data_IF_861998402537
#
_entry.id   IF_861998402537
#
_cell.length_a   1.000
_cell.length_b   1.000
_cell.length_c   1.000
_cell.angle_alpha   90.00
_cell.angle_beta   90.00
_cell.angle_gamma   90.00
#
_symmetry.space_group_name_H-M   'P 1'
#
loop_
_entity.id
_entity.type
_entity.pdbx_description
1 polymer ?
#
# COMPACT_ATOMS: atom_id res chain seq x y z
N UNK A 1 27.93 3.57 -5.22
CA UNK A 1 28.30 1.92 -5.51
C UNK A 1 28.45 2.38 -7.24
N UNK A 2 29.22 2.20 -7.47
CA UNK A 2 29.20 1.67 -9.14
C UNK A 2 29.24 0.37 -9.72
N UNK A 3 28.29 0.00 -10.16
CA UNK A 3 28.38 -1.69 -10.22
C UNK A 3 28.89 -1.26 -12.17
N UNK A 4 29.73 -1.70 -12.57
CA UNK A 4 30.38 -2.57 -13.65
C UNK A 4 29.36 -3.58 -13.68
N UNK A 5 28.38 -3.64 -14.75
CA UNK A 5 27.63 -4.88 -15.10
C UNK A 5 28.29 -5.00 -16.92
N UNK A 6 29.52 -5.83 -16.54
CA UNK A 6 30.09 -6.56 -18.11
C UNK A 6 29.45 -8.21 -18.01
N UNK A 7 28.27 -8.04 -18.69
CA UNK A 7 27.52 -9.42 -18.84
C UNK A 7 26.07 -9.36 -19.32
N UNK A 8 25.57 -9.58 -20.90
CA UNK A 8 24.06 -9.49 -21.12
C UNK A 8 23.33 -10.65 -20.20
N UNK A 9 23.24 -9.56 -19.16
CA UNK A 9 22.10 -10.69 -18.00
C UNK A 9 20.73 -10.81 -18.88
N UNK A 10 19.95 -12.53 -18.69
CA UNK A 10 18.78 -12.40 -19.04
C UNK A 10 17.82 -11.38 -18.33
N UNK A 11 16.57 -10.66 -19.28
CA UNK A 11 16.23 -10.27 -17.93
C UNK A 11 14.95 -10.85 -17.07
N UNK A 12 15.29 -12.09 -17.29
CA UNK A 12 14.29 -13.21 -16.19
C UNK A 12 15.53 -13.17 -15.32
N UNK A 13 16.86 -12.80 -14.91
CA UNK A 13 18.07 -13.05 -14.01
C UNK A 13 16.98 -12.78 -12.82
N UNK A 14 17.36 -13.52 -11.60
CA UNK A 14 16.74 -13.21 -10.52
C UNK A 14 18.34 -12.25 -9.49
N UNK A 15 18.01 -11.30 -9.41
CA UNK A 15 18.90 -10.51 -9.03
C UNK A 15 19.11 -10.38 -6.99
N UNK A 16 17.78 -10.86 -6.75
CA UNK A 16 18.02 -10.85 -5.37
C UNK A 16 16.38 -11.25 -4.63
N UNK A 17 16.03 -10.84 -3.31
CA UNK A 17 14.75 -10.88 -2.78
C UNK A 17 14.63 -9.95 -1.88
N UNK A 18 13.39 -9.28 -1.46
CA UNK A 18 12.76 -8.56 -0.40
C UNK A 18 11.65 -9.16 0.30
N UNK A 19 12.10 -9.95 1.27
CA UNK A 19 11.42 -10.21 1.99
C UNK A 19 11.08 -11.90 0.99
N UNK A 20 9.74 -12.18 1.16
CA UNK A 20 9.20 -13.15 -0.09
C UNK A 20 9.07 -12.85 -1.48
N UNK A 21 9.17 -11.61 -1.89
CA UNK A 21 9.37 -10.90 -3.04
C UNK A 21 11.04 -11.33 -3.99
N UNK A 22 10.87 -12.23 -4.81
CA UNK A 22 12.19 -12.22 -5.41
C UNK A 22 12.10 -10.80 -6.22
N UNK A 23 13.12 -10.43 -7.04
CA UNK A 23 13.51 -8.82 -7.91
C UNK A 23 14.60 -9.78 -9.10
N UNK A 24 14.03 -9.39 -9.77
CA UNK A 24 14.36 -9.69 -11.26
C UNK A 24 15.20 -8.80 -12.03
N UNK A 25 15.86 -8.96 -12.99
CA UNK A 25 16.59 -7.75 -13.59
C UNK A 25 15.78 -7.11 -14.68
N UNK A 26 14.56 -7.48 -14.75
CA UNK A 26 13.74 -6.66 -16.04
C UNK A 26 13.02 -5.76 -14.44
N UNK A 27 12.68 -6.46 -13.68
CA UNK A 27 11.53 -5.70 -12.24
C UNK A 27 12.57 -4.53 -12.06
N UNK A 28 13.87 -5.11 -12.11
CA UNK A 28 15.02 -3.72 -11.35
C UNK A 28 14.84 -2.68 -12.47
N UNK A 29 15.25 -2.84 -13.57
CA UNK A 29 15.49 -2.01 -14.79
C UNK A 29 14.03 -1.45 -15.07
N UNK A 30 12.61 -1.81 -14.55
CA UNK A 30 11.46 -0.72 -14.82
C UNK A 30 11.64 0.55 -13.66
N UNK A 31 12.67 0.38 -12.51
CA UNK A 31 12.73 1.77 -11.40
C UNK A 31 13.04 2.64 -11.96
N UNK A 32 14.07 2.24 -13.51
CA UNK A 32 14.94 3.37 -14.60
C UNK A 32 14.47 3.95 -15.17
N UNK A 33 12.85 3.45 -15.89
CA UNK A 33 12.15 3.73 -17.18
C UNK A 33 11.19 4.35 -16.86
N UNK A 34 10.65 4.89 -17.87
CA UNK A 34 8.69 5.28 -18.27
C UNK A 34 8.33 4.01 -18.07
N UNK A 35 8.77 3.15 -17.58
CA UNK A 35 7.82 1.37 -17.50
C UNK A 35 6.69 1.38 -16.71
N UNK A 36 5.59 0.18 -16.64
CA UNK A 36 4.85 0.54 -15.52
C UNK A 36 5.61 -0.27 -14.26
N UNK A 37 5.37 -0.06 -13.27
CA UNK A 37 6.29 -0.83 -12.41
C UNK A 37 5.67 -2.31 -11.89
N UNK A 38 6.27 -3.38 -11.91
CA UNK A 38 6.20 -4.50 -11.92
C UNK A 38 5.31 -4.92 -9.85
N UNK A 39 4.28 -5.96 -10.39
CA UNK A 39 3.38 -6.23 -8.82
C UNK A 39 4.69 -6.87 -7.66
N UNK A 40 5.69 -7.43 -8.01
CA UNK A 40 6.66 -7.67 -7.28
C UNK A 40 7.74 -6.41 -6.51
N UNK A 41 8.29 -4.94 -7.22
CA UNK A 41 8.54 -4.17 -7.06
C UNK A 41 7.71 -3.80 -6.18
N UNK A 42 6.48 -3.43 -6.65
CA UNK A 42 5.21 -2.67 -5.63
C UNK A 42 5.34 -3.17 -3.96
N UNK A 43 5.05 -4.73 -3.83
CA UNK A 43 4.71 -5.38 -2.78
C UNK A 43 6.26 -5.04 -2.14
N UNK A 44 7.34 -5.61 -2.49
CA UNK A 44 8.54 -5.43 -2.07
C UNK A 44 8.96 -3.99 -1.32
N UNK A 45 8.69 -2.73 -2.10
CA UNK A 45 8.32 -1.78 -1.41
C UNK A 45 7.66 -1.46 -0.10
N UNK A 46 6.55 -1.55 -0.47
CA UNK A 46 5.77 -1.82 1.05
C UNK A 46 6.40 -2.81 1.96
N UNK A 47 6.93 -4.14 1.92
CA UNK A 47 6.93 -4.92 3.01
C UNK A 47 8.41 -4.20 3.23
N UNK A 48 9.63 -3.52 2.42
CA UNK A 48 10.78 -2.64 3.25
C UNK A 48 10.09 -1.45 4.04
N UNK A 49 8.95 -1.22 3.61
CA UNK A 49 8.36 0.18 4.97
C UNK A 49 8.03 -0.68 5.87
N UNK A 50 6.96 -1.62 5.91
CA UNK A 50 6.29 -2.21 7.11
C UNK A 50 7.49 -3.10 8.32
N UNK A 51 8.89 -3.35 7.43
CA UNK A 51 9.82 -3.38 8.33
C UNK A 51 10.27 -2.50 9.08
N UNK A 52 10.73 -1.41 8.45
CA UNK A 52 11.40 -0.12 9.15
C UNK A 52 10.47 0.33 9.97
N UNK A 53 9.03 0.12 9.95
CA UNK A 53 8.19 1.07 10.90
C UNK A 53 6.95 0.17 11.63
N UNK A 54 7.60 0.07 12.80
CA UNK A 54 6.83 -0.57 14.41
C UNK A 54 5.61 -0.55 14.17
N UNK A 55 4.34 -1.34 14.31
CA UNK A 55 3.00 -1.46 14.06
C UNK A 55 2.55 -1.72 12.97
N UNK A 56 3.07 -1.22 11.61
CA UNK A 56 2.75 -1.41 10.59
C UNK A 56 2.79 -2.99 9.75
N UNK A 57 1.60 -3.24 9.24
CA UNK A 57 1.88 -4.26 8.24
C UNK A 57 1.33 -4.02 6.63
N UNK A 58 2.47 -4.57 5.62
CA UNK A 58 2.46 -4.73 4.38
C UNK A 58 1.08 -5.53 3.90
N UNK A 59 0.05 -5.31 3.39
CA UNK A 59 -0.72 -6.59 2.78
C UNK A 59 0.00 -6.42 0.91
N UNK A 60 0.06 -8.15 0.57
CA UNK A 60 0.26 -7.75 -1.10
C UNK A 60 -0.67 -7.08 -1.89
N UNK A 61 -0.32 -6.93 -3.41
CA UNK A 61 -1.43 -6.82 -4.58
C UNK A 61 -2.58 -7.84 -4.01
N UNK A 62 -1.84 -8.81 -4.69
CA UNK A 62 -3.35 -9.56 -5.04
C UNK A 62 -4.11 -9.83 -3.86
N UNK A 63 -3.56 -9.96 -2.88
CA UNK A 63 -4.53 -9.90 -1.27
C UNK A 63 -5.08 -8.68 -1.31
N UNK A 64 -5.04 -7.97 -1.37
CA UNK A 64 -5.03 -6.20 -1.35
C UNK A 64 -6.36 -5.67 -2.53
N UNK A 65 -6.14 -6.32 -3.66
CA UNK A 65 -6.56 -6.08 -4.86
C UNK A 65 -8.18 -7.17 -4.70
N UNK A 66 -8.15 -7.99 -4.10
CA UNK A 66 -9.39 -9.05 -3.76
C UNK A 66 -10.00 -8.78 -3.08
N UNK A 67 -9.57 -8.12 -1.98
CA UNK A 67 -10.24 -7.62 -1.26
C UNK A 67 -11.20 -6.10 -1.82
N UNK A 68 -10.47 -5.23 -2.13
CA UNK A 68 -10.92 -4.00 -2.29
C UNK A 68 -12.25 -3.85 -3.73
N UNK A 69 -11.95 -5.11 -4.49
CA UNK A 69 -12.78 -5.25 -5.32
C UNK A 69 -13.82 -5.97 -5.04
N UNK A 70 -13.97 -6.75 -3.90
CA UNK A 70 -15.11 -7.06 -3.37
C UNK A 70 -15.10 -8.73 -3.60
N UNK A 71 -14.16 -9.62 -3.74
CA UNK A 71 -14.11 -10.71 -4.81
C UNK A 71 -14.44 -11.84 -3.40
N UNK A 72 -15.70 -12.51 -3.77
CA UNK A 72 -15.88 -13.55 -2.82
C UNK A 72 -14.54 -14.22 -2.18
N UNK A 73 -13.87 -14.91 -2.64
CA UNK A 73 -12.77 -15.56 -1.65
C UNK A 73 -11.90 -14.53 -0.98
N UNK A 74 -12.26 -13.37 -1.02
CA UNK A 74 -11.45 -12.38 0.42
C UNK A 74 -12.40 -12.49 1.42
N UNK A 75 -13.57 -13.19 1.30
CA UNK A 75 -14.10 -13.40 2.86
C UNK A 75 -14.19 -14.73 3.47
N UNK A 76 -13.64 -15.27 2.77
CA UNK A 76 -13.23 -17.09 3.35
C UNK A 76 -11.97 -16.80 4.51
N UNK A 77 -12.31 -17.62 5.09
CA UNK A 77 -11.88 -17.93 6.39
C UNK A 77 -10.22 -18.22 6.46
N UNK A 78 -9.50 -19.27 5.03
CA UNK A 78 -8.47 -19.47 4.87
C UNK A 78 -7.49 -18.04 3.86
N UNK A 79 -8.43 -17.03 3.80
CA UNK A 79 -8.42 -16.30 2.63
C UNK A 79 -7.07 -15.08 3.52
N UNK A 80 -5.45 -14.81 3.35
CA UNK A 80 -4.93 -14.35 4.07
C UNK A 80 -4.78 -14.91 5.41
N UNK A 81 -4.06 -15.63 5.72
CA UNK A 81 -3.91 -16.92 6.95
C UNK A 81 -3.48 -16.17 8.44
N UNK A 82 -2.37 -15.19 7.85
CA UNK A 82 -2.29 -14.03 9.57
C UNK A 82 -2.82 -13.20 9.44
N UNK A 83 -3.64 -13.17 10.75
CA UNK A 83 -4.88 -11.99 10.83
C UNK A 83 -4.04 -10.37 11.06
N UNK A 84 -3.92 -10.01 9.90
CA UNK A 84 -3.48 -8.42 9.70
C UNK A 84 -4.06 -7.08 10.08
N UNK A 85 -5.68 -7.68 10.87
CA UNK A 85 -6.15 -6.90 11.72
C UNK A 85 -6.10 -6.66 13.12
N UNK A 86 -4.79 -7.92 13.45
CA UNK A 86 -4.34 -7.68 14.71
C UNK A 86 -3.40 -6.58 14.74
N UNK A 87 -3.00 -5.73 13.64
CA UNK A 87 -1.92 -4.99 13.62
C UNK A 87 -2.70 -3.29 13.64
N UNK A 88 -1.42 -2.39 14.44
CA UNK A 88 -2.28 -1.18 14.20
C UNK A 88 -2.31 0.06 13.13
N UNK A 89 -1.66 -0.69 11.84
CA UNK A 89 -1.81 0.07 10.64
C UNK A 89 -1.55 -0.93 9.48
N UNK A 90 -2.32 -0.96 8.37
CA UNK A 90 -2.44 -2.29 7.23
C UNK A 90 -2.00 -1.19 5.92
N UNK A 91 -1.12 -0.98 5.51
CA UNK A 91 -0.80 -0.41 4.30
C UNK A 91 -0.77 -1.43 3.08
N UNK A 92 -1.05 -1.35 1.80
CA UNK A 92 -0.43 -1.78 0.78
C UNK A 92 -0.93 -0.86 -0.81
N UNK A 93 -0.14 -1.38 -1.55
CA UNK A 93 -0.72 -1.29 -3.33
C UNK A 93 -1.69 -1.62 -3.26
N UNK A 94 -2.54 -1.10 -3.91
CA UNK A 94 -3.49 -1.09 -4.83
C UNK A 94 -3.74 -0.46 -6.15
N UNK A 95 -4.18 -2.01 -7.33
CA UNK A 95 -3.81 -1.39 -8.16
C UNK A 95 -5.10 -1.52 -9.59
N UNK A 96 -5.58 0.24 -8.73
CA UNK A 96 -7.36 0.44 -9.61
C UNK A 96 -7.21 0.20 -10.81
N UNK A 97 -8.38 -0.68 -11.37
CA UNK A 97 -8.68 -0.89 -12.51
C UNK A 97 -7.71 -1.59 -13.35
N UNK A 98 -6.84 -2.63 -12.87
CA UNK A 98 -6.02 -3.30 -13.36
C UNK A 98 -4.19 -2.13 -13.72
N UNK A 99 -4.37 -1.28 -13.85
CA UNK A 99 -3.39 -0.53 -14.73
C UNK A 99 -2.88 0.84 -13.64
N UNK A 100 -3.68 1.26 -12.82
CA UNK A 100 -3.03 2.29 -11.80
C UNK A 100 -2.52 2.20 -10.48
N UNK A 101 -2.01 2.56 -10.17
CA UNK A 101 -1.23 2.21 -9.03
C UNK A 101 -1.26 3.46 -8.14
N UNK A 102 -2.30 2.92 -6.65
CA UNK A 102 -2.91 3.86 -5.38
C UNK A 102 -2.56 3.35 -3.89
N UNK A 103 -2.46 4.12 -3.15
CA UNK A 103 -2.05 3.73 -2.03
C UNK A 103 -3.28 3.80 -1.46
N UNK A 104 -3.43 2.41 -0.11
CA UNK A 104 -4.13 2.16 0.76
C UNK A 104 -3.44 2.16 1.88
N UNK A 105 -4.23 2.62 3.20
CA UNK A 105 -3.65 2.77 4.81
C UNK A 105 -4.76 2.53 5.16
N UNK A 106 -5.10 1.18 6.60
CA UNK A 106 -6.20 1.55 7.12
C UNK A 106 -5.37 1.33 8.96
N UNK A 107 -5.45 2.39 9.36
CA UNK A 107 -5.69 2.47 10.56
C UNK A 107 -6.90 1.94 11.33
N UNK A 108 -6.33 0.71 11.86
CA UNK A 108 -7.22 -0.03 13.06
C UNK A 108 -7.72 0.16 13.96
N UNK A 109 -6.83 0.41 14.77
CA UNK A 109 -7.29 1.81 16.09
C UNK A 109 -8.03 2.77 16.03
N UNK A 110 -7.56 3.37 14.94
CA UNK A 110 -8.45 4.47 14.69
C UNK A 110 -9.65 4.45 13.80
N UNK A 111 -9.76 3.22 13.33
CA UNK A 111 -10.81 2.81 12.37
C UNK A 111 -11.44 3.87 10.99
N UNK A 112 -9.81 4.05 10.46
CA UNK A 112 -9.71 5.33 9.67
C UNK A 112 -9.25 3.97 8.53
N UNK A 113 -9.70 4.94 6.86
CA UNK A 113 -9.19 4.11 5.82
C UNK A 113 -8.75 5.79 5.45
N UNK A 114 -6.97 5.61 4.83
CA UNK A 114 -6.71 6.74 3.94
C UNK A 114 -6.80 5.80 2.19
N UNK A 115 -6.78 7.04 1.25
CA UNK A 115 -6.99 5.94 0.11
C UNK A 115 -6.14 7.53 -0.58
N UNK A 116 -5.00 7.10 -1.49
CA UNK A 116 -4.51 8.30 -2.31
C UNK A 116 -4.73 7.55 -3.62
N UNK A 117 -5.02 8.55 -4.70
CA UNK A 117 -5.01 8.11 -6.04
C UNK A 117 -4.47 9.61 -7.05
N UNK A 118 -3.68 9.48 -7.71
CA UNK A 118 -2.83 10.67 -8.09
C UNK A 118 -3.64 11.53 -9.27
N UNK A 119 -4.29 10.45 -9.71
CA UNK A 119 -5.56 11.00 -10.99
C UNK A 119 -6.74 11.70 -10.11
N UNK A 120 -6.74 11.90 -8.42
CA UNK A 120 -7.56 12.34 -7.77
C UNK A 120 -8.91 11.36 -6.90
N UNK A 121 -9.40 10.99 -6.31
CA UNK A 121 -10.16 10.18 -5.07
C UNK A 121 -11.85 10.61 -5.41
N UNK A 122 -12.10 9.65 -6.16
CA UNK A 122 -13.69 9.65 -7.00
C UNK A 122 -14.72 9.02 -5.60
N UNK A 123 -15.67 9.68 -5.17
CA UNK A 123 -16.60 9.54 -4.15
C UNK A 123 -16.78 7.99 -3.90
N UNK A 124 -16.95 7.44 -5.39
CA UNK A 124 -17.44 6.29 -5.67
C UNK A 124 -16.54 5.28 -5.38
N UNK A 125 -15.52 5.12 -6.00
CA UNK A 125 -13.91 4.88 -5.61
C UNK A 125 -14.18 4.58 -4.05
N UNK A 126 -14.14 5.43 -3.14
CA UNK A 126 -13.46 5.60 -1.83
C UNK A 126 -14.93 4.89 -1.02
N UNK A 127 -16.22 5.00 -1.47
CA UNK A 127 -16.93 4.05 -0.90
C UNK A 127 -17.04 2.74 -1.13
N UNK A 128 -16.99 2.28 -2.39
CA UNK A 128 -16.34 1.23 -2.72
C UNK A 128 -15.18 0.27 -1.81
N UNK A 129 -14.15 1.09 -1.97
CA UNK A 129 -13.11 0.27 -0.88
C UNK A 129 -13.83 0.18 0.49
N UNK A 130 -14.38 1.56 0.76
CA UNK A 130 -14.83 1.76 2.50
C UNK A 130 -15.77 0.20 2.85
N UNK A 131 -16.62 -0.13 1.72
CA UNK A 131 -18.03 -1.29 1.81
C UNK A 131 -17.21 -2.61 2.14
N UNK A 132 -16.24 -2.66 0.99
CA UNK A 132 -15.71 -4.10 0.74
C UNK A 132 -14.62 -4.49 1.61
N UNK A 133 -13.82 -3.40 2.48
CA UNK A 133 -12.57 -3.53 3.26
C UNK A 133 -13.85 -3.95 4.96
N UNK A 134 -14.84 -3.19 4.66
CA UNK A 134 -15.13 -3.47 6.12
C UNK A 134 -16.08 -4.71 6.42
N UNK A 135 -16.86 -5.50 4.81
CA UNK A 135 -16.90 -7.09 4.38
C UNK A 135 -16.19 -7.66 5.20
N UNK A 136 -14.83 -7.33 4.30
CA UNK A 136 -13.78 -8.01 4.71
C UNK A 136 -13.34 -8.57 5.66
N UNK A 137 -13.27 -7.33 7.09
CA UNK A 137 -12.68 -7.19 8.17
C UNK A 137 -14.09 -7.64 9.34
N UNK A 138 -15.24 -7.66 8.67
CA UNK A 138 -16.21 -8.73 9.47
C UNK A 138 -16.06 -9.71 9.34
N UNK A 139 -16.15 -10.27 8.07
CA UNK A 139 -15.84 -11.92 8.02
C UNK A 139 -14.66 -12.42 8.61
N UNK A 140 -14.01 -11.82 8.87
CA UNK A 140 -12.50 -12.34 9.52
C UNK A 140 -12.61 -12.29 11.03
N UNK A 141 -13.87 -11.61 11.68
CA UNK A 141 -14.10 -10.97 13.31
C UNK A 141 -14.99 -12.36 13.36
N UNK A 142 -16.23 -12.62 12.47
CA UNK A 142 -17.13 -13.69 12.63
C UNK A 142 -16.67 -14.98 12.69
N UNK A 143 -15.36 -14.80 11.97
CA UNK A 143 -14.78 -16.54 11.88
C UNK A 143 -14.22 -17.01 13.10
N UNK A 144 -14.21 -16.37 14.30
CA UNK A 144 -12.77 -16.68 15.29
C UNK A 144 -13.31 -16.43 16.18
N UNK A 145 -14.06 -15.33 17.07
CA UNK A 145 -15.04 -14.70 17.86
C UNK A 145 -15.62 -13.74 18.02
N UNK A 146 -16.65 -14.82 18.97
CA UNK A 146 -18.09 -13.81 19.88
C UNK A 146 -17.51 -12.60 20.80
N UNK A 147 -17.14 -11.42 20.08
CA UNK A 147 -16.97 -10.35 21.04
C UNK A 147 -16.79 -9.16 20.38
N UNK A 148 -18.25 -8.03 21.23
CA UNK A 148 -18.17 -6.79 20.35
C UNK A 148 -16.99 -6.16 19.46
N UNK A 149 -16.99 -5.88 18.58
CA UNK A 149 -16.47 -4.54 17.20
C UNK A 149 -17.89 -4.10 16.69
N UNK A 150 -19.05 -3.39 17.56
CA UNK A 150 -19.88 -2.63 17.39
C UNK A 150 -19.61 -1.75 16.12
N UNK A 151 -20.65 -1.65 15.19
CA UNK A 151 -21.16 -1.54 13.79
C UNK A 151 -20.56 -0.06 14.41
N UNK A 152 -19.50 0.50 14.27
CA UNK A 152 -18.55 1.17 13.71
C UNK A 152 -18.10 1.74 12.43
N UNK A 153 -18.85 3.11 11.94
CA UNK A 153 -18.77 3.33 10.54
C UNK A 153 -17.17 3.96 10.65
N UNK A 154 -16.64 3.13 9.10
CA UNK A 154 -15.06 3.16 8.90
C UNK A 154 -15.29 5.02 8.83
N UNK A 155 -14.43 6.07 9.18
CA UNK A 155 -14.22 6.91 8.52
C UNK A 155 -12.96 7.33 7.14
N UNK A 156 -13.68 7.74 6.34
CA UNK A 156 -12.83 7.79 5.18
C UNK A 156 -12.40 9.55 5.11
N UNK A 157 -11.33 9.62 5.26
CA UNK A 157 -10.15 10.72 5.71
C UNK A 157 -9.51 11.12 4.11
N UNK A 158 -10.68 11.98 3.68
CA UNK A 158 -9.88 12.68 2.05
C UNK A 158 -8.55 13.37 2.01
N UNK A 159 -7.82 13.17 2.10
CA UNK A 159 -6.18 14.04 1.69
C UNK A 159 -6.02 14.63 0.33
N UNK A 160 -6.66 15.85 0.28
CA UNK A 160 -6.77 16.23 -1.17
C UNK A 160 -5.06 16.61 -1.94
N UNK A 161 -4.65 15.38 -3.02
CA UNK A 161 -3.57 15.83 -3.25
C UNK A 161 -2.76 17.32 -3.34
N UNK A 162 -3.28 18.16 -3.96
CA UNK A 162 -3.23 19.57 -3.88
C UNK A 162 -2.35 20.24 -2.83
N UNK A 163 -2.39 20.10 -1.87
CA UNK A 163 -2.52 20.12 -0.50
C UNK A 163 -0.40 19.40 -0.12
N UNK A 164 -0.77 18.05 -0.47
CA UNK A 164 0.93 17.48 -0.27
C UNK A 164 1.25 18.05 -1.79
N UNK A 165 1.19 18.52 -2.79
CA UNK A 165 1.77 18.63 -3.97
C UNK A 165 2.60 20.10 -3.98
N UNK A 166 1.69 21.06 -3.21
CA UNK A 166 2.67 22.50 -3.22
C UNK A 166 3.70 22.52 -2.62
N UNK A 167 3.78 21.63 -1.96
CA UNK A 167 5.57 21.75 -0.90
C UNK A 167 6.48 20.76 -1.57
N UNK A 168 6.35 20.43 -2.79
CA UNK A 168 7.05 18.44 -3.14
C UNK A 168 7.39 18.88 -4.89
N UNK A 169 7.25 19.20 -5.37
CA UNK A 169 7.40 19.14 -7.53
C UNK A 169 7.85 20.49 -7.70
N UNK A 170 9.30 21.08 -7.28
CA UNK A 170 9.99 21.40 -7.89
C UNK A 170 11.16 20.34 -8.28
N UNK A 171 11.31 19.88 -10.29
CA UNK A 171 12.02 19.20 -10.18
C UNK A 171 12.04 17.62 -10.75
N UNK A 172 11.81 17.46 -11.89
CA UNK A 172 12.13 16.62 -12.77
C UNK A 172 10.73 15.47 -13.58
N UNK A 173 10.31 14.84 -14.80
CA UNK A 173 9.49 13.94 -15.01
C UNK A 173 9.62 13.08 -14.47
N UNK A 174 8.88 12.38 -13.86
CA UNK A 174 8.70 10.75 -13.33
C UNK A 174 7.50 10.32 -14.20
N UNK A 175 7.52 9.15 -14.36
CA UNK A 175 6.55 8.42 -15.23
C UNK A 175 4.93 8.22 -14.10
N UNK A 176 4.24 8.07 -14.34
CA UNK A 176 2.88 8.61 -13.84
C UNK A 176 2.39 7.47 -12.37
N UNK A 177 2.65 6.12 -12.67
CA UNK A 177 2.61 5.53 -11.80
C UNK A 177 3.71 5.70 -10.12
N UNK A 178 4.80 6.09 -11.10
CA UNK A 178 5.93 6.17 -9.98
C UNK A 178 5.89 7.77 -8.87
N UNK A 179 4.98 8.16 -10.03
CA UNK A 179 4.35 9.75 -8.83
C UNK A 179 3.77 9.78 -7.56
N UNK A 180 2.68 8.89 -8.09
CA UNK A 180 1.87 8.52 -6.92
C UNK A 180 2.09 7.44 -6.01
N UNK A 181 3.57 6.67 -6.05
CA UNK A 181 4.30 6.03 -5.04
C UNK A 181 5.08 6.74 -4.24
N UNK A 182 5.66 7.59 -5.24
CA UNK A 182 6.97 8.74 -4.09
C UNK A 182 6.26 9.54 -3.72
N UNK A 183 4.97 9.83 -3.80
CA UNK A 183 4.28 11.03 -2.69
C UNK A 183 3.75 10.20 -1.76
N UNK A 184 3.11 8.98 -2.07
CA UNK A 184 2.70 8.25 -0.95
C UNK A 184 3.91 7.70 0.23
N UNK A 185 5.37 7.23 -0.22
CA UNK A 185 7.21 6.92 0.33
C UNK A 185 6.57 8.59 1.00
N UNK A 186 6.85 9.94 0.61
CA UNK A 186 6.99 10.69 1.11
C UNK A 186 6.13 10.93 2.06
N UNK A 187 4.88 10.99 1.40
CA UNK A 187 3.28 11.16 3.10
C UNK A 187 3.95 10.31 4.26
N UNK A 188 4.30 8.95 4.09
CA UNK A 188 4.76 7.57 4.77
C UNK A 188 6.33 8.45 5.67
N UNK A 189 6.65 9.35 5.20
CA UNK A 189 8.15 9.45 5.82
C UNK A 189 7.55 10.93 7.10
N UNK A 190 6.98 11.87 6.39
CA UNK A 190 6.53 12.87 7.13
C UNK A 190 5.43 12.28 7.75
N UNK A 191 4.68 11.40 7.80
CA UNK A 191 3.83 10.51 8.94
C UNK A 191 4.81 10.31 9.82
N UNK A 192 5.90 9.27 9.69
CA UNK A 192 7.05 8.86 10.78
C UNK A 192 7.90 9.71 11.31
N UNK A 193 8.21 11.29 10.77
CA UNK A 193 8.20 12.38 11.45
C UNK A 193 7.62 12.89 12.35
N UNK A 194 6.33 13.40 12.14
CA UNK A 194 5.08 13.71 12.68
C UNK A 194 4.57 12.71 14.17
N UNK A 195 5.36 11.67 13.96
CA UNK A 195 4.89 10.77 15.24
C UNK A 195 6.09 10.27 15.97
N UNK A 196 7.06 11.27 15.23
CA UNK A 196 8.80 11.00 16.43
C UNK A 196 8.56 12.36 16.88
N UNK A 197 8.01 13.67 16.39
CA UNK A 197 7.53 15.03 16.80
C UNK A 197 6.61 14.72 17.79
N UNK A 198 5.63 13.97 17.80
CA UNK A 198 4.34 14.30 18.99
C UNK A 198 4.93 13.13 20.03
N UNK A 199 5.99 12.77 20.48
CA UNK A 199 6.70 12.30 21.48
C UNK A 199 8.12 12.53 21.80
N UNK A 200 8.06 13.76 21.25
CA UNK A 200 8.96 15.13 22.29
C UNK A 200 7.51 16.55 22.59
N UNK A 201 6.98 16.48 23.75
CA UNK A 201 6.25 17.72 25.00
C UNK A 201 4.49 17.09 24.99
N UNK A 202 4.23 16.96 25.97
CA UNK A 202 4.32 17.42 27.17
C UNK A 202 3.84 15.89 27.95
#
# INVERSE_FOLDING_TARGET
LRFFISGHLSSDTKIGKIGPYPIYVSSFQSLLGSQELPDEIMDAIFHLFSMKTPGFVAINIHSLNNILDGKVRARSHSFVKNNILKKAVVIGPYLEGGNHWTFFRCNIAGRTITYLNSFGERKESCQKIADNWGIFATAKRDAREHGNFAQGSMTYRKISFLVAFSQLCLQRPFSVGTRGILTALQFMKKEKDLQFCSSLHL
#
